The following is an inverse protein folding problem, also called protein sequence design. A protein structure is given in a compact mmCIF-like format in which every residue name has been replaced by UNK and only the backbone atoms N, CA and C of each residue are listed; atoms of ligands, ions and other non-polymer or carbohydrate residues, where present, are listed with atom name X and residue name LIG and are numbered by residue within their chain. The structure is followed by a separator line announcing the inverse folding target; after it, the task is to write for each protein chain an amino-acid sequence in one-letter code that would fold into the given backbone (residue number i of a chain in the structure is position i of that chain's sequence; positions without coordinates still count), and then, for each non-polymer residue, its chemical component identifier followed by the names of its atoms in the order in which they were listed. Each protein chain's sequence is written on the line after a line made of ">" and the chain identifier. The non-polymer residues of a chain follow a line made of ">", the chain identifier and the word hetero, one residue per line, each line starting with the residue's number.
data_IF_569130837246
#
_entry.id   IF_569130837246
#
_cell.length_a   1.000
_cell.length_b   1.000
_cell.length_c   1.000
_cell.angle_alpha   90.00
_cell.angle_beta   90.00
_cell.angle_gamma   90.00
#
_symmetry.space_group_name_H-M   'P 1'
#
loop_
_entity.id
_entity.type
_entity.pdbx_description
1 polymer ?
#
# COMPACT_ATOMS: atom_id res chain seq x y z
N UNK A 1 1.24 -18.03 -34.50
CA UNK A 1 0.43 -18.84 -33.33
C UNK A 1 -0.16 -17.87 -32.11
N UNK A 2 -1.39 -17.71 -31.46
CA UNK A 2 -1.77 -16.92 -30.91
C UNK A 2 -1.51 -17.39 -29.76
N UNK A 3 -0.64 -16.81 -29.01
CA UNK A 3 -0.50 -17.46 -27.26
C UNK A 3 -1.58 -16.84 -26.46
N UNK A 4 -2.79 -17.68 -26.12
CA UNK A 4 -3.62 -16.71 -25.06
C UNK A 4 -3.24 -17.26 -23.91
N UNK A 5 -2.72 -16.28 -22.92
CA UNK A 5 -2.09 -16.08 -21.89
C UNK A 5 -3.34 -15.79 -20.98
N UNK A 6 -4.17 -17.09 -20.33
CA UNK A 6 -4.83 -17.31 -19.33
C UNK A 6 -4.19 -16.94 -18.23
N UNK A 7 -5.19 -15.43 -17.67
CA UNK A 7 -4.98 -14.60 -16.67
C UNK A 7 -5.77 -15.42 -15.64
N UNK A 8 -5.10 -15.77 -14.39
CA UNK A 8 -5.72 -17.02 -12.81
C UNK A 8 -6.11 -15.15 -12.38
N UNK A 9 -6.91 -14.78 -11.72
CA UNK A 9 -7.27 -13.80 -10.61
C UNK A 9 -7.34 -14.64 -8.99
N UNK A 10 -6.66 -14.62 -8.57
CA UNK A 10 -6.23 -15.21 -7.26
C UNK A 10 -7.14 -14.03 -6.18
N UNK A 11 -8.06 -14.12 -6.04
CA UNK A 11 -8.51 -13.84 -4.62
C UNK A 11 -8.44 -14.18 -3.13
N UNK A 12 -7.44 -14.83 -3.08
CA UNK A 12 -7.47 -14.91 -1.51
C UNK A 12 -6.12 -14.56 -1.55
N UNK A 13 -5.38 -13.79 -0.06
CA UNK A 13 -4.29 -13.33 -0.20
C UNK A 13 -3.69 -14.67 0.48
N UNK A 14 -4.06 -15.49 0.92
CA UNK A 14 -3.12 -17.06 1.31
C UNK A 14 -2.74 -17.70 0.14
N UNK A 15 -3.63 -17.71 -1.06
CA UNK A 15 -3.15 -18.34 -2.41
C UNK A 15 -1.86 -17.24 -2.58
N UNK A 16 -1.72 -15.88 -2.60
CA UNK A 16 -1.02 -15.37 -3.58
C UNK A 16 0.40 -15.87 -2.99
N UNK A 17 0.66 -15.71 -1.83
CA UNK A 17 1.69 -16.13 -0.89
C UNK A 17 2.30 -17.44 -1.61
N UNK A 18 1.44 -18.63 -1.44
CA UNK A 18 1.60 -19.84 -1.86
C UNK A 18 1.51 -20.08 -3.64
N UNK A 19 1.48 -19.28 -4.79
CA UNK A 19 1.62 -18.72 -5.64
C UNK A 19 3.02 -17.99 -5.89
N UNK A 20 3.74 -17.96 -5.00
CA UNK A 20 5.17 -17.37 -5.24
C UNK A 20 5.25 -15.88 -5.88
N UNK A 21 3.67 -15.14 -5.62
CA UNK A 21 3.64 -13.76 -6.43
C UNK A 21 4.43 -13.09 -5.10
N UNK A 22 5.57 -12.16 -5.81
CA UNK A 22 6.32 -11.03 -5.19
C UNK A 22 5.53 -9.96 -4.57
N UNK A 23 5.23 -10.02 -3.71
CA UNK A 23 4.66 -8.65 -2.66
C UNK A 23 5.24 -7.28 -2.39
N UNK A 24 5.13 -6.47 -3.08
CA UNK A 24 5.53 -5.39 -2.49
C UNK A 24 4.93 -4.43 -1.96
N UNK A 25 5.08 -4.00 -0.81
CA UNK A 25 4.79 -3.33 0.74
C UNK A 25 4.18 -1.99 0.23
N UNK A 26 3.41 -1.89 0.32
CA UNK A 26 2.17 -0.74 0.32
C UNK A 26 1.67 -0.50 1.79
N UNK A 27 1.57 0.62 1.42
CA UNK A 27 0.59 2.05 2.97
C UNK A 27 -0.36 2.22 2.45
N UNK A 28 -1.77 2.16 2.58
CA UNK A 28 -2.62 2.84 2.33
C UNK A 28 -3.72 3.57 3.70
N UNK A 29 -4.30 4.77 3.47
CA UNK A 29 -5.44 4.88 4.79
C UNK A 29 -6.51 5.40 3.41
N UNK A 30 -7.83 5.09 3.73
CA UNK A 30 -9.17 5.06 3.25
C UNK A 30 -9.39 4.71 1.70
N UNK A 31 -8.27 3.51 1.61
CA UNK A 31 -8.61 3.28 0.22
C UNK A 31 -7.50 3.61 -0.64
N UNK A 32 -7.10 5.10 -0.26
CA UNK A 32 -5.69 5.20 -1.39
C UNK A 32 -4.60 4.84 -0.65
N UNK A 33 -4.13 4.40 -1.71
CA UNK A 33 -2.38 4.15 -1.59
C UNK A 33 -1.81 5.71 -0.91
N UNK A 34 -0.83 5.29 -0.44
CA UNK A 34 0.09 6.93 0.10
C UNK A 34 1.60 6.49 0.35
N UNK A 35 1.92 4.81 0.15
CA UNK A 35 3.49 5.00 -0.40
C UNK A 35 3.14 3.14 -0.77
N UNK A 36 4.37 2.50 -1.94
CA UNK A 36 4.51 1.66 -2.07
C UNK A 36 5.95 1.33 -2.66
N UNK A 37 6.66 0.04 -2.12
CA UNK A 37 7.85 -0.83 -2.56
C UNK A 37 8.57 -0.75 -1.00
N UNK A 38 9.73 -0.15 -0.78
CA UNK A 38 10.25 -0.83 0.95
C UNK A 38 9.57 -0.44 1.89
N UNK A 39 9.65 -1.01 3.31
CA UNK A 39 8.94 -0.31 4.40
C UNK A 39 9.64 0.57 4.88
N UNK A 40 8.92 1.52 4.82
CA UNK A 40 9.30 3.07 5.96
C UNK A 40 9.91 3.26 6.80
N UNK A 41 10.64 3.90 7.58
CA UNK A 41 11.03 3.78 8.79
C UNK A 41 10.04 5.01 9.53
N UNK A 42 10.28 5.11 10.78
CA UNK A 42 9.52 5.83 11.58
C UNK A 42 9.39 7.45 11.26
N UNK A 43 10.34 8.08 10.52
CA UNK A 43 10.66 9.27 10.59
C UNK A 43 9.52 9.40 9.41
N UNK A 44 9.87 8.50 8.41
CA UNK A 44 9.23 8.61 7.19
C UNK A 44 7.33 8.76 6.77
N UNK A 45 7.37 7.16 7.71
CA UNK A 45 6.13 7.63 8.04
C UNK A 45 5.13 8.66 8.93
N UNK A 46 5.90 9.18 9.76
CA UNK A 46 5.38 10.22 10.38
C UNK A 46 5.13 11.38 9.11
N UNK A 47 6.16 11.13 8.37
CA UNK A 47 5.92 12.65 7.40
C UNK A 47 4.63 12.27 6.16
N UNK A 48 4.96 10.83 5.57
CA UNK A 48 3.79 10.34 5.06
C UNK A 48 1.89 10.46 5.61
N UNK A 49 2.44 10.30 6.82
CA UNK A 49 0.61 9.95 7.51
C UNK A 49 0.19 11.70 7.61
N UNK A 50 1.54 12.38 7.89
CA UNK A 50 1.44 14.27 8.14
C UNK A 50 0.68 14.68 6.88
N UNK A 51 1.24 14.40 5.83
CA UNK A 51 0.95 14.96 4.11
C UNK A 51 -0.41 14.28 3.86
N UNK A 52 -1.08 13.05 4.23
CA UNK A 52 -2.02 12.55 4.26
C UNK A 52 -3.27 12.87 4.90
N UNK A 53 -2.68 13.33 5.86
CA UNK A 53 -3.58 14.01 7.05
C UNK A 53 -4.51 15.19 6.96
N UNK A 54 -3.36 15.97 6.43
CA UNK A 54 -3.43 17.47 6.00
C UNK A 54 -3.96 17.14 4.77
N UNK A 55 -4.36 16.79 3.81
CA UNK A 55 -4.81 16.66 2.62
C UNK A 55 -6.14 16.28 2.94
N UNK A 56 -6.56 15.45 4.22
CA UNK A 56 -8.10 15.17 4.21
C UNK A 56 -8.58 15.86 5.79
N UNK A 57 -7.86 17.33 5.55
CA UNK A 57 -8.34 18.39 6.78
C UNK A 57 -8.20 17.84 8.20
N UNK A 58 -7.64 17.01 8.53
CA UNK A 58 -7.49 16.23 9.98
C UNK A 58 -6.43 16.78 10.83
N UNK A 59 -7.39 18.09 11.47
CA UNK A 59 -6.03 18.25 12.20
C UNK A 59 -5.02 17.85 13.45
N UNK A 60 -3.66 16.93 12.67
CA UNK A 60 -2.70 16.66 13.57
C UNK A 60 -2.84 17.19 15.17
N UNK A 61 -2.97 16.14 16.46
CA UNK A 61 -2.61 15.99 17.81
C UNK A 61 -1.33 16.72 18.37
N UNK A 62 -0.65 17.17 17.12
CA UNK A 62 0.99 18.04 17.76
C UNK A 62 1.03 19.38 17.25
N UNK A 63 -0.27 19.77 16.93
CA UNK A 63 -0.41 21.59 17.12
C UNK A 63 -0.82 21.41 18.50
N UNK A 64 -0.51 21.87 19.38
CA UNK A 64 -0.31 22.85 20.89
C UNK A 64 0.99 23.08 21.60
#
# INVERSE_FOLDING_TARGET
>A
MKVSLEVEIIGDIRLIKAAGVEMMPAMALEGKLLHQGRTPNVRETMTILSSALAEHGIKTALEE
#
